data_IF_603817168619
#
_entry.id   IF_603817168619
#
_cell.length_a   1.000
_cell.length_b   1.000
_cell.length_c   1.000
_cell.angle_alpha   90.00
_cell.angle_beta   90.00
_cell.angle_gamma   90.00
#
_symmetry.space_group_name_H-M   'P 1'
#
loop_
_entity.id
_entity.type
_entity.pdbx_description
1 polymer ?
#
# COMPACT_ATOMS: atom_id res chain seq x y z
N UNK A 1 14.97 14.86 27.50
CA UNK A 1 16.16 15.42 26.80
C UNK A 1 16.70 15.43 25.45
N UNK A 2 16.33 15.82 24.57
CA UNK A 2 17.27 14.90 23.00
C UNK A 2 18.71 15.58 23.06
N UNK A 3 19.46 14.69 23.07
CA UNK A 3 21.05 14.75 22.65
C UNK A 3 20.99 14.71 21.29
N UNK A 4 20.47 15.68 20.16
CA UNK A 4 21.11 16.42 19.11
C UNK A 4 22.44 17.21 19.22
N UNK A 5 22.98 17.26 18.42
CA UNK A 5 23.71 18.34 18.55
C UNK A 5 23.32 19.10 17.15
N UNK A 6 23.38 20.37 17.08
CA UNK A 6 23.13 21.14 16.40
C UNK A 6 24.63 21.20 15.41
N UNK A 7 24.36 21.13 13.92
CA UNK A 7 25.08 21.18 13.10
C UNK A 7 25.86 22.29 12.71
N UNK A 8 24.96 23.58 12.94
CA UNK A 8 25.38 24.64 12.57
C UNK A 8 26.07 25.27 14.12
N UNK A 9 25.82 25.05 15.10
CA UNK A 9 26.36 26.10 16.36
C UNK A 9 26.98 25.17 17.54
N UNK A 10 26.98 23.94 17.30
CA UNK A 10 27.18 22.55 18.21
C UNK A 10 26.48 22.54 19.81
N UNK A 11 25.53 23.57 19.47
CA UNK A 11 24.43 23.33 20.84
C UNK A 11 24.49 21.64 21.11
N UNK A 12 24.68 21.14 22.34
CA UNK A 12 24.27 19.89 22.68
C UNK A 12 22.95 19.34 23.43
N UNK A 13 22.50 20.22 23.75
CA UNK A 13 21.06 20.45 24.44
C UNK A 13 19.51 20.82 23.82
N UNK A 14 19.07 20.32 24.31
CA UNK A 14 17.66 20.88 23.55
C UNK A 14 16.21 19.95 24.41
N UNK A 15 15.13 20.93 24.31
CA UNK A 15 14.12 20.36 25.03
C UNK A 15 13.52 18.87 24.13
N UNK A 16 12.89 17.91 24.35
CA UNK A 16 12.60 16.77 24.08
C UNK A 16 11.73 16.72 22.61
N UNK A 17 11.25 18.00 22.13
CA UNK A 17 10.30 17.61 21.08
C UNK A 17 10.89 19.16 20.58
N UNK A 18 12.29 19.68 20.90
CA UNK A 18 12.80 20.61 19.98
C UNK A 18 13.04 20.37 18.40
N UNK A 19 11.85 21.38 17.47
CA UNK A 19 12.08 21.05 16.06
C UNK A 19 13.64 21.90 15.09
N UNK A 20 13.96 22.80 16.61
CA UNK A 20 14.70 23.81 15.92
C UNK A 20 15.82 24.44 17.20
N UNK A 21 17.22 24.70 16.75
CA UNK A 21 17.79 24.85 17.62
C UNK A 21 17.28 26.40 18.37
N UNK A 22 17.48 26.56 19.84
CA UNK A 22 16.62 27.24 20.55
C UNK A 22 17.94 28.46 20.23
N UNK A 23 18.96 28.11 19.89
CA UNK A 23 20.44 29.17 20.50
C UNK A 23 20.80 29.81 18.86
N UNK A 24 20.68 29.35 17.61
CA UNK A 24 20.92 29.85 15.97
C UNK A 24 19.28 29.53 14.64
N UNK A 25 18.13 28.79 15.50
CA UNK A 25 16.70 28.75 14.93
C UNK A 25 17.35 27.58 13.86
N UNK A 26 18.43 26.95 13.55
CA UNK A 26 18.71 25.62 12.53
C UNK A 26 17.77 24.89 13.25
N UNK A 27 16.81 24.10 11.95
CA UNK A 27 16.09 22.40 11.99
C UNK A 27 17.11 21.43 12.44
N UNK A 28 16.68 21.28 14.00
CA UNK A 28 17.45 19.97 14.30
C UNK A 28 16.86 18.33 14.00
N UNK A 29 15.86 18.25 13.46
CA UNK A 29 15.07 17.27 12.97
C UNK A 29 15.06 17.70 11.33
N UNK A 30 15.58 16.21 10.47
CA UNK A 30 15.41 16.30 9.47
C UNK A 30 14.06 15.98 9.35
N UNK A 31 12.89 16.51 8.24
CA UNK A 31 12.06 15.83 7.84
C UNK A 31 11.68 14.44 7.62
N UNK A 32 11.13 13.77 8.09
CA UNK A 32 10.51 12.00 7.88
C UNK A 32 10.97 11.94 6.20
N UNK A 33 12.38 11.33 5.68
CA UNK A 33 12.30 10.92 4.04
C UNK A 33 10.87 10.55 4.08
N UNK A 34 10.25 9.17 4.82
CA UNK A 34 9.14 8.50 4.95
C UNK A 34 7.94 9.13 5.54
N UNK A 35 6.64 9.47 5.22
CA UNK A 35 5.77 10.06 6.25
C UNK A 35 4.69 8.84 5.81
N UNK A 36 4.05 8.82 7.26
CA UNK A 36 2.26 8.07 7.00
C UNK A 36 1.87 8.42 6.09
N UNK A 37 0.89 7.30 5.36
CA UNK A 37 0.22 7.51 3.83
C UNK A 37 0.92 6.89 2.81
N UNK A 38 2.17 7.47 2.68
CA UNK A 38 3.19 7.27 1.77
C UNK A 38 3.00 5.27 1.59
N UNK A 39 3.07 4.80 0.46
CA UNK A 39 3.33 3.55 0.01
C UNK A 39 4.76 3.40 -0.50
N UNK A 40 5.72 2.12 0.28
CA UNK A 40 6.89 2.32 0.01
C UNK A 40 7.11 0.60 -0.44
N UNK A 41 8.16 0.34 -0.95
CA UNK A 41 8.96 -0.85 -0.96
C UNK A 41 10.27 -1.47 0.02
N UNK A 42 9.97 -2.08 1.14
CA UNK A 42 10.98 -2.52 2.01
C UNK A 42 10.61 -4.05 1.76
N UNK A 43 12.11 -4.74 1.98
CA UNK A 43 12.79 -5.53 2.32
C UNK A 43 12.75 -5.74 3.69
N UNK A 44 11.80 -7.19 3.47
CA UNK A 44 10.97 -7.60 4.78
C UNK A 44 11.43 -8.82 5.39
N UNK A 45 12.10 -9.85 4.35
CA UNK A 45 12.77 -10.90 4.93
C UNK A 45 13.96 -11.03 4.38
N UNK A 46 15.06 -11.89 4.80
CA UNK A 46 15.95 -12.40 4.62
C UNK A 46 16.74 -13.17 3.49
N UNK A 47 15.22 -13.28 2.65
CA UNK A 47 15.48 -14.05 1.78
C UNK A 47 15.95 -12.90 0.19
N UNK A 48 15.48 -11.65 0.69
CA UNK A 48 15.34 -10.45 -0.31
C UNK A 48 14.41 -10.42 -1.25
N UNK A 49 13.30 -10.51 -0.55
CA UNK A 49 12.29 -10.24 -1.03
C UNK A 49 11.14 -9.24 -0.83
N UNK A 50 10.84 -8.45 -1.49
CA UNK A 50 10.24 -6.98 -1.57
C UNK A 50 8.80 -6.92 -1.16
N UNK A 51 8.20 -6.15 -0.35
CA UNK A 51 6.79 -6.11 0.01
C UNK A 51 6.59 -4.19 -0.34
N UNK A 52 5.27 -4.61 -0.41
CA UNK A 52 4.66 -3.11 -0.60
C UNK A 52 3.99 -3.17 0.40
N UNK A 53 4.05 -1.84 1.41
CA UNK A 53 3.18 -1.38 2.63
C UNK A 53 2.82 0.00 2.57
N UNK A 54 2.04 0.15 2.88
CA UNK A 54 1.23 1.56 3.26
C UNK A 54 1.93 1.76 4.76
N UNK A 55 2.60 2.82 5.01
CA UNK A 55 3.10 3.68 6.05
C UNK A 55 1.90 4.11 6.77
N UNK A 56 1.43 3.57 8.23
CA UNK A 56 0.57 4.27 9.08
C UNK A 56 0.97 5.36 10.17
N UNK A 57 2.71 5.62 9.92
CA UNK A 57 3.34 6.42 10.55
C UNK A 57 5.01 7.07 10.14
N UNK A 58 5.06 7.77 10.90
CA UNK A 58 6.29 8.50 9.82
C UNK A 58 7.64 7.81 10.48
N UNK A 59 8.34 7.37 9.34
CA UNK A 59 9.34 6.30 9.80
C UNK A 59 10.56 7.28 9.91
N UNK A 60 10.64 7.60 10.95
CA UNK A 60 11.78 8.82 11.88
C UNK A 60 12.65 7.71 11.67
N UNK A 61 12.58 6.36 12.96
CA UNK A 61 14.15 5.61 13.29
C UNK A 61 14.18 4.59 12.01
N UNK A 62 15.26 4.10 12.75
CA UNK A 62 15.96 2.57 11.77
C UNK A 62 14.62 1.70 11.67
N UNK A 63 14.24 1.49 12.14
CA UNK A 63 13.22 0.03 12.52
C UNK A 63 11.96 0.64 13.01
N UNK A 64 10.66 0.53 12.09
CA UNK A 64 9.69 0.64 12.57
C UNK A 64 8.57 -0.54 12.48
N UNK A 65 7.76 -0.56 13.09
CA UNK A 65 6.93 -1.69 12.99
C UNK A 65 5.12 -0.61 12.52
N UNK A 66 5.18 -1.90 11.40
CA UNK A 66 3.94 -1.34 10.56
C UNK A 66 2.89 -2.31 10.73
N UNK A 67 1.70 -1.90 11.15
CA UNK A 67 0.67 -2.73 11.21
C UNK A 67 -0.61 -2.28 10.14
N UNK A 68 -0.61 -3.39 9.37
CA UNK A 68 -1.66 -3.43 7.94
C UNK A 68 -1.33 -4.11 7.27
N UNK A 69 -2.09 -3.85 5.77
CA UNK A 69 -1.95 -4.81 4.76
C UNK A 69 -0.90 -4.22 4.19
N UNK A 70 0.38 -5.31 3.98
CA UNK A 70 1.39 -5.39 2.91
C UNK A 70 1.19 -6.53 1.71
N UNK A 71 1.71 -6.08 1.04
CA UNK A 71 1.84 -6.71 -0.40
C UNK A 71 2.91 -7.59 -0.96
N UNK A 72 2.84 -8.84 -1.24
CA UNK A 72 4.29 -9.16 -1.16
C UNK A 72 3.91 -9.99 -2.85
N UNK A 73 5.06 -9.19 -4.01
CA UNK A 73 4.84 -9.29 -5.43
C UNK A 73 5.67 -10.84 -5.65
N UNK A 74 5.90 -10.96 -5.48
CA UNK A 74 7.15 -12.38 -5.62
C UNK A 74 5.64 -13.51 -5.72
N UNK A 75 5.47 -13.77 -3.94
CA UNK A 75 3.78 -14.60 -3.85
C UNK A 75 2.82 -14.44 -4.34
N UNK A 76 2.42 -13.32 -4.40
CA UNK A 76 1.39 -12.39 -5.47
C UNK A 76 0.10 -12.49 -4.07
N UNK A 77 0.68 -11.97 -2.56
CA UNK A 77 -0.19 -12.04 -1.69
C UNK A 77 -0.20 -11.42 -0.69
N UNK A 78 -1.80 -11.01 0.25
CA UNK A 78 -2.09 -9.69 0.53
C UNK A 78 -1.52 -10.52 2.03
N UNK A 79 -0.93 -10.07 3.40
CA UNK A 79 -0.76 -10.27 4.66
C UNK A 79 -1.72 -9.07 5.16
N UNK A 80 -2.21 -9.15 6.53
CA UNK A 80 -2.60 -8.59 7.45
C UNK A 80 -2.10 -8.72 9.17
N UNK A 81 -0.86 -8.06 9.22
CA UNK A 81 -0.12 -8.77 10.08
C UNK A 81 1.14 -7.33 10.51
N UNK A 82 1.66 -6.87 11.46
CA UNK A 82 2.72 -6.53 11.97
C UNK A 82 3.83 -6.85 10.92
N UNK A 83 4.66 -5.80 10.12
CA UNK A 83 5.93 -6.09 9.55
C UNK A 83 6.72 -4.91 10.10
N UNK A 84 8.07 -5.30 10.50
CA UNK A 84 9.05 -4.54 10.47
C UNK A 84 9.72 -3.93 9.01
N UNK A 85 10.00 -2.47 9.07
CA UNK A 85 10.10 -1.59 8.19
C UNK A 85 11.77 -1.30 8.43
N UNK A 86 12.19 -1.35 7.93
CA UNK A 86 13.96 -1.26 8.04
C UNK A 86 14.22 -0.04 6.98
N UNK A 87 14.46 1.54 7.87
CA UNK A 87 14.17 2.56 7.09
C UNK A 87 15.68 2.90 5.63
N UNK A 88 16.63 1.97 5.57
CA UNK A 88 18.05 1.80 4.71
C UNK A 88 17.50 0.80 3.60
N UNK A 89 16.61 -0.04 3.93
CA UNK A 89 16.11 -1.15 2.96
C UNK A 89 14.87 -0.56 2.24
N UNK A 90 14.36 0.72 2.69
CA UNK A 90 13.35 1.11 2.32
C UNK A 90 13.04 2.24 0.97
N UNK A 91 12.25 2.00 0.42
CA UNK A 91 12.35 3.41 -1.09
C UNK A 91 10.66 3.80 -1.20
N UNK A 92 10.61 4.73 -2.31
CA UNK A 92 9.26 4.88 -2.29
C UNK A 92 8.53 4.08 -3.29
N UNK A 93 7.43 3.25 -3.31
CA UNK A 93 7.02 2.89 -4.44
C UNK A 93 6.93 3.99 -5.77
N UNK A 94 6.96 2.98 -7.10
CA UNK A 94 6.57 3.77 -7.90
C UNK A 94 5.11 3.99 -8.30
N UNK A 95 5.06 4.99 -9.17
CA UNK A 95 3.21 5.28 -9.39
C UNK A 95 3.02 3.62 -10.07
N UNK A 96 3.49 3.20 -10.76
CA UNK A 96 3.07 1.71 -11.61
C UNK A 96 3.08 0.24 -10.02
N UNK A 97 3.96 0.55 -9.25
CA UNK A 97 3.96 -0.32 -8.03
C UNK A 97 2.64 0.31 -6.55
N UNK A 98 2.57 1.48 -6.73
CA UNK A 98 1.31 2.14 -5.90
C UNK A 98 -0.13 0.94 -6.73
N UNK A 99 -0.03 1.39 -8.04
CA UNK A 99 -1.47 0.55 -8.98
C UNK A 99 -1.50 -0.88 -8.26
N UNK A 100 -0.40 -1.75 -8.51
CA UNK A 100 -0.03 -2.57 -8.30
C UNK A 100 -0.45 -3.07 -7.05
N UNK A 101 -0.50 -2.19 -6.02
CA UNK A 101 -0.48 -2.93 -4.56
C UNK A 101 -1.95 -2.07 -4.54
N UNK A 102 -2.63 -1.30 -4.91
CA UNK A 102 -4.21 -0.57 -4.73
C UNK A 102 -4.94 -2.28 -5.30
N UNK A 103 -4.82 -2.26 -6.42
CA UNK A 103 -5.61 -3.75 -6.86
C UNK A 103 -5.30 -4.67 -6.28
N UNK A 104 -4.35 -5.33 -5.65
CA UNK A 104 -4.08 -6.27 -4.82
C UNK A 104 -4.74 -6.08 -3.73
N UNK A 105 -4.62 -4.81 -3.02
CA UNK A 105 -5.79 -4.59 -1.71
C UNK A 105 -7.40 -4.67 -2.27
N UNK A 106 -7.39 -4.27 -3.68
CA UNK A 106 -9.29 -4.18 -4.14
C UNK A 106 -9.49 -5.80 -4.17
N UNK A 107 -8.66 -6.71 -4.61
CA UNK A 107 -9.02 -7.77 -4.53
C UNK A 107 -9.35 -8.92 -3.10
N UNK A 108 -7.98 -8.59 -2.19
CA UNK A 108 -8.37 -8.53 -1.11
C UNK A 108 -9.65 -8.38 -0.33
N UNK A 109 -10.02 -7.25 -0.34
CA UNK A 109 -11.57 -6.49 0.01
C UNK A 109 -12.21 -7.60 -0.26
N UNK A 110 -12.19 -8.08 -1.37
CA UNK A 110 -13.48 -9.03 -2.23
C UNK A 110 -13.31 -10.18 -1.58
N UNK A 111 -12.25 -10.79 -1.04
CA UNK A 111 -12.10 -12.35 -0.34
C UNK A 111 -11.13 -12.94 -1.24
N UNK A 112 -11.10 -12.04 -1.97
CA UNK A 112 -9.75 -13.08 -3.73
C UNK A 112 -8.29 -12.90 -3.16
N UNK A 113 -7.49 -13.85 -3.63
CA UNK A 113 -6.29 -13.36 -3.32
C UNK A 113 -5.54 -11.88 -5.23
N UNK A 114 -4.79 -11.86 -4.66
CA UNK A 114 -4.32 -10.40 -6.11
C UNK A 114 -4.36 -11.55 -6.98
N UNK A 115 -4.98 -10.64 -8.02
CA UNK A 115 -4.62 -10.63 -9.75
C UNK A 115 -6.02 -12.30 -10.25
N UNK A 116 -6.24 -12.81 -8.96
CA UNK A 116 -6.76 -14.30 -9.21
C UNK A 116 -8.52 -14.03 -9.56
N UNK A 117 -8.51 -13.66 -11.01
CA UNK A 117 -10.07 -13.91 -11.29
C UNK A 117 -10.50 -14.58 -11.86
N UNK A 118 -11.84 -15.01 -11.84
CA UNK A 118 -12.72 -15.65 -12.29
C UNK A 118 -13.89 -15.16 -13.22
N UNK A 119 -14.25 -16.58 -13.90
CA UNK A 119 -15.36 -16.48 -14.85
C UNK A 119 -16.29 -15.66 -14.09
N UNK A 120 -17.16 -14.61 -14.59
CA UNK A 120 -18.33 -13.62 -13.77
C UNK A 120 -18.30 -12.79 -13.08
N UNK A 121 -16.48 -12.63 -12.52
CA UNK A 121 -16.27 -11.43 -12.13
C UNK A 121 -16.73 -10.50 -12.64
N UNK A 122 -16.46 -9.37 -11.90
CA UNK A 122 -17.30 -7.57 -12.70
C UNK A 122 -15.91 -6.85 -12.86
N UNK A 123 -15.86 -6.77 -14.05
CA UNK A 123 -14.63 -5.12 -14.04
C UNK A 123 -15.23 -4.37 -14.66
N UNK A 124 -14.13 -3.45 -14.56
CA UNK A 124 -14.70 -2.14 -15.44
C UNK A 124 -13.31 -1.60 -15.64
N UNK A 125 -13.74 -0.78 -17.57
CA UNK A 125 -12.92 0.04 -18.30
C UNK A 125 -12.27 1.06 -17.28
N UNK A 126 -10.76 1.98 -17.66
CA UNK A 126 -10.52 3.23 -17.05
C UNK A 126 -10.91 4.49 -17.26
N UNK A 127 -11.99 4.06 -18.63
CA UNK A 127 -13.22 5.25 -19.11
C UNK A 127 -14.28 5.08 -17.97
N UNK A 128 -14.57 4.05 -17.12
CA UNK A 128 -15.58 4.39 -16.26
C UNK A 128 -17.05 3.93 -17.19
N UNK A 129 -17.01 3.69 -17.96
CA UNK A 129 -17.97 3.86 -19.77
C UNK A 129 -18.45 2.39 -19.51
N UNK A 130 -18.09 1.54 -19.57
CA UNK A 130 -18.15 0.13 -19.46
C UNK A 130 -17.78 -0.58 -18.49
N UNK A 131 -18.99 -1.43 -18.27
CA UNK A 131 -18.81 -2.53 -16.92
C UNK A 131 -19.38 -4.01 -17.60
N UNK A 132 -18.36 -5.10 -17.56
CA UNK A 132 -18.74 -6.07 -18.24
C UNK A 132 -18.42 -7.23 -17.62
N UNK A 133 -18.63 -8.72 -17.61
CA UNK A 133 -18.48 -9.98 -17.01
C UNK A 133 -17.44 -10.61 -17.44
N UNK A 134 -16.53 -10.88 -17.02
CA UNK A 134 -14.87 -11.33 -17.21
C UNK A 134 -15.37 -12.73 -17.97
N UNK A 135 -14.57 -13.04 -19.00
CA UNK A 135 -13.97 -14.24 -19.30
C UNK A 135 -12.67 -14.27 -18.75
N UNK A 136 -11.91 -14.92 -18.22
CA UNK A 136 -10.56 -14.69 -17.59
C UNK A 136 -9.87 -15.74 -18.58
N UNK A 137 -10.15 -16.41 -19.70
CA UNK A 137 -9.57 -16.99 -20.64
C UNK A 137 -8.70 -15.97 -21.60
N UNK A 138 -9.84 -14.93 -21.92
CA UNK A 138 -9.26 -13.81 -22.40
C UNK A 138 -8.35 -12.85 -21.61
N UNK A 139 -7.87 -12.81 -20.94
CA UNK A 139 -6.94 -11.73 -20.57
C UNK A 139 -6.16 -12.06 -19.15
N UNK A 140 -5.01 -11.70 -18.99
CA UNK A 140 -4.19 -11.81 -18.39
C UNK A 140 -3.60 -10.76 -16.95
N UNK A 141 -3.26 -10.66 -16.09
CA UNK A 141 -2.54 -10.32 -15.17
C UNK A 141 -2.08 -8.93 -15.48
N UNK A 142 -1.04 -9.16 -16.21
CA UNK A 142 -0.44 -7.89 -17.12
C UNK A 142 -1.36 -7.22 -17.34
N UNK A 143 -2.10 -7.51 -18.57
CA UNK A 143 -3.29 -6.69 -19.01
C UNK A 143 -4.15 -5.85 -18.40
N UNK A 144 -4.70 -6.64 -17.48
CA UNK A 144 -5.60 -6.02 -16.61
C UNK A 144 -4.76 -4.51 -15.57
N UNK A 145 -3.40 -4.98 -15.47
CA UNK A 145 -2.70 -3.58 -14.84
C UNK A 145 -2.32 -2.64 -15.99
N UNK A 146 -2.14 -3.08 -16.92
CA UNK A 146 -1.41 -1.73 -18.39
C UNK A 146 -2.93 -1.19 -18.47
N UNK A 147 -3.89 -2.05 -18.61
CA UNK A 147 -5.32 -1.04 -19.14
C UNK A 147 -5.90 -0.73 -17.87
N UNK A 148 -5.39 -0.48 -16.69
CA UNK A 148 -5.95 0.13 -15.77
C UNK A 148 -7.78 -0.32 -15.22
N UNK A 149 -8.15 -1.88 -15.44
CA UNK A 149 -8.99 -1.83 -15.17
C UNK A 149 -9.24 -2.19 -13.69
N UNK A 150 -10.81 -1.71 -13.41
CA UNK A 150 -10.90 -1.38 -11.70
C UNK A 150 -12.29 -3.08 -11.96
N UNK A 151 -11.66 -3.74 -10.67
CA UNK A 151 -12.31 -5.43 -10.20
C UNK A 151 -13.62 -4.16 -8.92
N UNK A 152 -14.39 -5.11 -9.61
CA UNK A 152 -15.08 -4.02 -9.10
C UNK A 152 -16.52 -5.43 -8.32
N UNK A 153 -16.59 -6.34 -8.48
CA UNK A 153 -17.23 -7.45 -7.56
C UNK A 153 -16.59 -8.92 -8.28
N UNK A 154 -17.04 -9.83 -7.26
CA UNK A 154 -16.54 -11.33 -7.61
C UNK A 154 -18.06 -12.05 -8.14
N UNK A 155 -17.85 -13.05 -8.83
CA UNK A 155 -18.88 -13.59 -9.64
C UNK A 155 -20.18 -14.05 -7.97
N UNK A 156 -19.83 -14.18 -7.34
CA UNK A 156 -20.84 -14.78 -6.03
C UNK A 156 -21.39 -13.23 -5.28
N UNK A 157 -20.65 -12.33 -5.12
CA UNK A 157 -21.10 -10.70 -5.31
C UNK A 157 -22.73 -10.14 -6.01
N UNK A 158 -22.03 -10.66 -7.24
CA UNK A 158 -23.22 -10.56 -8.50
C UNK A 158 -24.17 -11.55 -8.59
N UNK A 159 -23.75 -12.96 -7.94
CA UNK A 159 -25.34 -13.71 -7.91
C UNK A 159 -26.10 -13.36 -6.90
N UNK A 160 -25.63 -12.91 -5.90
CA UNK A 160 -26.04 -12.20 -4.31
C UNK A 160 -26.70 -11.08 -4.56
N UNK A 161 -26.59 -10.10 -5.24
CA UNK A 161 -27.06 -9.39 -5.84
C UNK A 161 -28.33 -9.51 -6.69
N UNK A 162 -28.25 -9.99 -7.78
CA UNK A 162 -29.38 -10.58 -8.85
C UNK A 162 -29.76 -11.43 -7.79
N UNK A 163 -30.45 -12.35 -6.80
CA UNK A 163 -30.67 -12.96 -6.26
C UNK A 163 -31.99 -12.11 -5.27
N UNK A 164 -31.15 -11.03 -4.91
CA UNK A 164 -32.02 -9.78 -4.04
C UNK A 164 -32.88 -8.93 -4.97
N UNK A 165 -32.30 -8.73 -5.79
CA UNK A 165 -32.81 -8.09 -7.03
C UNK A 165 -34.53 -8.72 -7.22
N UNK A 166 -34.22 -10.11 -7.39
CA UNK A 166 -35.55 -10.69 -7.57
C UNK A 166 -36.42 -11.25 -6.50
N UNK A 167 -36.24 -11.06 -5.09
CA UNK A 167 -37.07 -11.00 -4.00
C UNK A 167 -37.65 -9.46 -4.29
N UNK A 168 -36.96 -8.54 -4.25
CA UNK A 168 -37.66 -6.90 -3.99
C UNK A 168 -38.86 -7.00 -5.05
N UNK A 169 -38.33 -7.32 -5.96
CA UNK A 169 -39.04 -7.32 -7.67
C UNK A 169 -40.86 -7.79 -7.14
N UNK A 170 -40.99 -8.95 -6.26
CA UNK A 170 -42.18 -9.52 -6.14
C UNK A 170 -43.12 -8.99 -5.07
#
# INVERSE_FOLDING_TARGET
>A
MLNAECKQCHKKWHHDNAKYCSMCGKKLVDEPKFKSGDVVVSQVFSDGSFSLVQLNEDLINRLTSVNGLWYTKDDCEINDMSIEVFKEDTRHATPEEILEYEVALTFHKHGREPFKLKEGDLIRTPSKKNTFILNPENYTNEEFLVYGWEFIKTVEEVNEWLENKQKTEK
#
